data_IF_125966819062
#
_entry.id   IF_125966819062
#
_cell.length_a   1.000
_cell.length_b   1.000
_cell.length_c   1.000
_cell.angle_alpha   90.00
_cell.angle_beta   90.00
_cell.angle_gamma   90.00
#
_symmetry.space_group_name_H-M   'P 1'
#
loop_
_entity.id
_entity.type
_entity.pdbx_description
1 polymer ?
#
# COMPACT_ATOMS: atom_id res chain seq x y z
N UNK A 1 -20.27 7.56 -5.50
CA UNK A 1 -21.22 7.51 -6.35
C UNK A 1 -21.25 6.00 -6.38
N UNK A 2 -22.84 5.02 -6.54
CA UNK A 2 -23.24 3.74 -6.70
C UNK A 2 -22.26 3.17 -8.37
N UNK A 3 -22.18 2.11 -8.08
CA UNK A 3 -22.59 1.17 -6.70
C UNK A 3 -21.41 1.01 -5.51
N UNK A 4 -20.37 1.53 -5.50
CA UNK A 4 -18.84 1.20 -4.93
C UNK A 4 -19.31 2.00 -3.57
N UNK A 5 -20.25 2.89 -3.14
CA UNK A 5 -20.34 3.95 -1.93
C UNK A 5 -20.69 2.88 -0.95
N UNK A 6 -21.68 1.70 -1.38
CA UNK A 6 -21.86 0.47 -0.40
C UNK A 6 -21.42 0.00 0.19
N UNK A 7 -20.06 -0.23 -0.26
CA UNK A 7 -18.86 -0.80 0.33
C UNK A 7 -17.83 -0.49 0.37
N UNK A 8 -17.84 1.16 0.62
CA UNK A 8 -16.97 2.09 0.98
C UNK A 8 -15.81 2.02 2.14
N UNK A 9 -15.80 1.36 3.17
CA UNK A 9 -15.78 0.61 4.15
C UNK A 9 -14.71 -0.26 4.00
N UNK A 10 -14.88 -1.13 3.04
CA UNK A 10 -13.82 -2.52 2.22
C UNK A 10 -12.99 -1.71 1.99
N UNK A 11 -13.58 -0.63 0.51
CA UNK A 11 -12.57 -0.35 -0.20
C UNK A 11 -11.49 0.85 0.12
N UNK A 12 -11.57 1.46 1.75
CA UNK A 12 -10.88 2.46 2.12
C UNK A 12 -10.53 1.88 3.41
N UNK A 13 -10.36 0.88 3.70
CA UNK A 13 -9.90 0.24 4.83
C UNK A 13 -7.92 0.57 5.27
N UNK A 14 -7.61 1.58 6.06
CA UNK A 14 -6.34 2.02 6.16
C UNK A 14 -5.27 0.58 6.40
N UNK A 15 -5.45 -0.54 7.24
CA UNK A 15 -4.44 -1.73 6.59
C UNK A 15 -4.82 -3.14 6.42
N UNK A 16 -6.49 -2.95 5.87
CA UNK A 16 -6.93 -4.60 5.61
C UNK A 16 -6.91 -4.39 3.59
N UNK A 17 -6.11 -4.70 2.76
CA UNK A 17 -6.17 -4.09 1.79
C UNK A 17 -6.75 -5.62 0.86
N UNK A 18 -6.91 -6.54 1.53
CA UNK A 18 -7.94 -7.89 1.08
C UNK A 18 -9.04 -7.57 -0.06
N UNK A 19 -10.21 -6.70 0.48
CA UNK A 19 -10.65 -6.42 -0.69
C UNK A 19 -10.48 -5.22 -1.71
N UNK A 20 -9.77 -4.81 -1.87
CA UNK A 20 -9.12 -3.88 -2.22
C UNK A 20 -8.59 -4.59 -3.39
N UNK A 21 -7.57 -5.25 -3.35
CA UNK A 21 -6.39 -6.19 -4.30
C UNK A 21 -7.62 -6.94 -4.59
N UNK A 22 -8.88 -7.58 -4.20
CA UNK A 22 -9.61 -8.35 -4.77
C UNK A 22 -10.38 -7.46 -5.83
N UNK A 23 -10.86 -6.42 -5.70
CA UNK A 23 -11.25 -5.61 -6.69
C UNK A 23 -10.51 -5.43 -7.66
N UNK A 24 -9.10 -4.88 -7.38
CA UNK A 24 -8.17 -5.01 -8.92
C UNK A 24 -8.04 -5.85 -9.45
N UNK A 25 -7.81 -7.17 -8.87
CA UNK A 25 -7.71 -8.33 -9.74
C UNK A 25 -9.31 -8.50 -10.93
N UNK A 26 -10.45 -8.16 -10.28
CA UNK A 26 -11.74 -8.20 -11.33
C UNK A 26 -11.33 -7.05 -12.26
N UNK A 27 -11.29 -5.70 -11.66
CA UNK A 27 -11.36 -4.94 -12.76
C UNK A 27 -10.31 -4.91 -13.64
N UNK A 28 -9.34 -5.63 -13.83
CA UNK A 28 -8.16 -6.62 -14.34
C UNK A 28 -8.57 -7.24 -15.26
N UNK A 29 -9.27 -7.71 -15.09
CA UNK A 29 -10.19 -9.29 -15.32
C UNK A 29 -10.71 -9.04 -16.76
N UNK A 30 -11.81 -7.40 -15.78
CA UNK A 30 -12.75 -6.75 -17.11
C UNK A 30 -11.94 -5.76 -18.26
N UNK A 31 -10.45 -5.49 -18.29
CA UNK A 31 -10.22 -4.76 -19.03
C UNK A 31 -10.36 -3.01 -18.49
N UNK A 32 -10.49 -2.88 -17.34
CA UNK A 32 -10.39 -1.44 -16.44
C UNK A 32 -8.94 -1.42 -16.77
N UNK A 33 -8.61 -0.22 -17.02
CA UNK A 33 -6.97 0.32 -17.61
C UNK A 33 -6.51 0.85 -16.14
N UNK A 34 -7.47 1.44 -15.43
CA UNK A 34 -7.32 2.89 -14.28
C UNK A 34 -8.72 3.00 -13.42
N UNK A 35 -8.16 3.28 -11.87
CA UNK A 35 -9.32 3.36 -10.96
C UNK A 35 -8.97 4.54 -10.04
N UNK A 36 -9.92 5.28 -10.23
CA UNK A 36 -9.75 6.42 -9.28
C UNK A 36 -10.17 6.09 -8.09
N UNK A 37 -9.71 6.85 -7.34
CA UNK A 37 -10.32 6.72 -5.53
C UNK A 37 -9.61 7.39 -4.82
N UNK A 38 -10.33 7.73 -3.47
CA UNK A 38 -9.75 8.72 -2.67
C UNK A 38 -8.94 7.94 -1.67
N UNK A 39 -7.66 9.33 -1.18
CA UNK A 39 -7.01 8.67 -0.75
C UNK A 39 -7.08 8.61 1.23
N UNK A 40 -7.06 6.92 1.79
CA UNK A 40 -7.50 7.14 2.83
C UNK A 40 -5.96 7.66 4.49
N UNK A 41 -4.97 7.94 3.40
CA UNK A 41 -3.95 8.52 4.40
C UNK A 41 -3.87 9.81 4.30
N UNK A 42 -4.24 10.23 3.45
CA UNK A 42 -4.27 11.78 2.99
C UNK A 42 -5.53 12.77 3.83
N UNK A 43 -5.14 13.44 4.74
CA UNK A 43 -6.17 14.33 5.84
C UNK A 43 -7.07 14.55 4.65
N UNK A 44 -6.62 15.48 3.62
CA UNK A 44 -7.86 16.02 2.47
C UNK A 44 -8.55 14.78 1.75
N UNK A 45 -8.36 13.62 1.69
CA UNK A 45 -9.21 13.02 1.02
C UNK A 45 -8.65 13.09 -0.71
N UNK A 46 -7.22 13.37 -0.86
CA UNK A 46 -7.17 14.06 -2.65
C UNK A 46 -7.27 12.72 -3.18
N UNK A 47 -7.85 12.68 -4.42
CA UNK A 47 -8.36 11.49 -5.53
C UNK A 47 -6.33 10.88 -5.98
N UNK A 48 -6.55 9.68 -6.21
CA UNK A 48 -5.44 8.73 -6.29
C UNK A 48 -5.70 7.99 -7.48
N UNK A 49 -4.93 7.80 -8.32
CA UNK A 49 -5.19 7.09 -9.26
C UNK A 49 -4.16 5.54 -9.78
N UNK A 50 -4.70 4.24 -9.89
CA UNK A 50 -4.09 3.58 -9.72
C UNK A 50 -4.21 2.61 -11.63
N UNK A 51 -3.04 2.48 -11.95
CA UNK A 51 -2.94 2.22 -13.53
C UNK A 51 -2.90 0.75 -13.33
N UNK A 52 -3.96 0.19 -13.76
CA UNK A 52 -3.54 -1.24 -14.02
C UNK A 52 -3.14 -1.82 -15.12
N UNK A 53 -2.84 -0.88 -15.94
CA UNK A 53 -2.69 -1.26 -17.67
C UNK A 53 -1.66 0.01 -18.25
N UNK A 54 -0.82 -0.43 -18.79
CA UNK A 54 0.42 0.91 -19.43
C UNK A 54 -0.42 1.15 -20.05
N UNK A 55 -1.72 1.44 -21.20
CA UNK A 55 -1.90 1.34 -22.20
C UNK A 55 -3.09 2.69 -21.69
N UNK A 56 -3.51 2.65 -20.33
CA UNK A 56 -3.88 3.82 -19.33
C UNK A 56 -3.46 5.05 -19.90
N UNK A 57 -1.69 5.17 -19.92
CA UNK A 57 -0.75 6.15 -20.26
C UNK A 57 -1.31 6.24 -22.12
N UNK A 58 -1.75 8.05 -21.89
CA UNK A 58 -1.90 8.42 -23.26
C UNK A 58 -0.54 8.74 -24.14
N UNK A 59 0.49 8.69 -23.50
CA UNK A 59 1.65 9.13 -24.02
C UNK A 59 2.77 7.74 -23.49
N UNK A 60 3.43 7.41 -24.55
CA UNK A 60 4.93 6.33 -23.82
C UNK A 60 5.68 6.47 -23.37
N UNK A 61 5.98 8.35 -23.30
CA UNK A 61 7.01 8.95 -22.54
C UNK A 61 6.46 9.90 -21.65
N UNK A 62 6.96 9.83 -20.10
CA UNK A 62 6.75 10.91 -19.64
C UNK A 62 6.62 12.23 -19.94
N UNK A 63 5.79 13.20 -19.56
CA UNK A 63 5.43 14.57 -20.23
C UNK A 63 6.84 15.20 -19.28
N UNK A 64 6.67 15.08 -17.74
CA UNK A 64 8.13 15.78 -16.89
C UNK A 64 8.47 14.82 -15.99
N UNK A 65 9.39 15.31 -15.44
CA UNK A 65 10.60 14.67 -14.40
C UNK A 65 10.49 15.77 -12.95
N UNK A 66 10.39 14.94 -12.07
CA UNK A 66 10.56 15.79 -10.69
C UNK A 66 11.16 14.51 -9.72
N UNK A 67 11.92 15.82 -8.84
CA UNK A 67 12.62 14.75 -7.52
C UNK A 67 11.48 15.32 -6.56
N UNK A 68 11.46 14.49 -5.55
CA UNK A 68 10.92 14.49 -3.99
C UNK A 68 11.56 13.93 -3.33
N UNK A 69 12.04 15.03 -2.14
CA UNK A 69 12.38 14.22 -0.97
C UNK A 69 11.37 13.88 -0.27
N UNK A 70 11.42 12.98 0.80
CA UNK A 70 10.79 12.21 1.56
C UNK A 70 11.64 12.00 2.99
N UNK A 71 11.08 13.28 3.89
CA UNK A 71 11.60 13.27 5.29
C UNK A 71 10.42 12.62 6.48
N UNK A 72 11.04 11.29 7.05
CA UNK A 72 10.39 10.34 8.01
C UNK A 72 10.72 10.89 9.58
N UNK A 73 9.93 11.21 10.10
CA UNK A 73 9.57 11.71 11.40
C UNK A 73 8.74 11.24 12.64
N UNK A 74 9.37 10.89 13.46
CA UNK A 74 8.25 10.61 14.44
C UNK A 74 6.05 10.42 14.44
N UNK A 75 6.68 11.86 14.24
CA UNK A 75 5.40 11.98 14.45
C UNK A 75 4.69 12.94 13.15
N UNK A 76 5.41 12.86 12.06
CA UNK A 76 5.18 13.66 10.67
C UNK A 76 6.16 12.95 9.89
N UNK A 77 5.29 13.42 8.61
CA UNK A 77 6.16 13.00 6.88
C UNK A 77 5.89 14.23 6.54
N UNK A 78 7.37 14.41 5.51
CA UNK A 78 7.39 15.65 4.98
C UNK A 78 7.64 15.19 3.51
N UNK A 79 7.03 15.92 2.34
CA UNK A 79 7.40 15.29 0.68
C UNK A 79 7.95 16.90 1.01
N UNK A 80 9.07 16.81 0.23
CA UNK A 80 9.20 18.35 -0.41
C UNK A 80 9.90 18.22 -2.02
N UNK A 81 8.97 18.78 -2.56
CA UNK A 81 9.71 18.77 -4.74
C UNK A 81 11.05 19.56 -4.31
N UNK A 82 11.84 19.25 -4.96
CA UNK A 82 13.66 20.05 -5.17
C UNK A 82 13.69 21.14 -6.24
N UNK A 83 13.98 21.43 -6.12
CA UNK A 83 14.09 22.98 -7.08
C UNK A 83 13.00 24.01 -6.88
N UNK A 84 11.83 23.92 -5.95
CA UNK A 84 11.00 24.44 -5.62
C UNK A 84 11.20 25.19 -3.93
N UNK A 85 10.84 26.64 -4.09
CA UNK A 85 11.34 27.17 -2.45
C UNK A 85 10.43 27.46 -1.88
N UNK A 86 9.23 27.73 -2.66
CA UNK A 86 7.67 28.07 -1.43
C UNK A 86 6.17 26.77 -1.59
N UNK A 87 6.74 26.35 -2.52
CA UNK A 87 5.22 25.63 -3.18
C UNK A 87 5.87 24.30 -3.56
N UNK A 88 5.50 22.93 -2.93
CA UNK A 88 5.61 21.57 -2.58
C UNK A 88 6.41 21.12 -1.94
N UNK A 89 5.94 21.83 -0.67
CA UNK A 89 6.03 21.24 0.63
C UNK A 89 4.73 20.28 0.86
N UNK A 90 4.74 19.96 1.45
CA UNK A 90 3.60 19.03 2.24
C UNK A 90 3.62 18.23 2.98
N UNK A 91 3.06 18.83 4.53
CA UNK A 91 3.37 17.51 5.63
C UNK A 91 2.04 17.26 6.10
N UNK A 92 2.25 15.96 7.11
CA UNK A 92 1.19 14.64 7.12
C UNK A 92 1.44 14.03 8.47
N UNK A 93 0.28 14.07 8.97
CA UNK A 93 0.99 13.25 10.58
C UNK A 93 1.18 11.72 10.61
N UNK A 94 1.98 11.17 10.93
CA UNK A 94 2.67 9.94 10.62
C UNK A 94 1.62 9.12 11.20
N UNK A 95 0.79 9.32 12.23
CA UNK A 95 -0.48 8.44 12.56
C UNK A 95 -1.14 7.58 11.29
N UNK A 96 -1.02 8.66 10.06
CA UNK A 96 -1.75 7.74 8.79
C UNK A 96 -0.88 6.91 8.31
N UNK A 97 0.23 6.81 8.57
CA UNK A 97 1.08 5.14 8.28
C UNK A 97 1.54 4.59 9.72
N UNK A 98 0.85 4.68 10.74
CA UNK A 98 1.33 3.99 12.19
C UNK A 98 0.37 2.62 11.46
N UNK A 99 0.91 1.58 12.22
CA UNK A 99 0.13 0.21 11.91
C UNK A 99 -0.13 0.31 13.68
N UNK A 100 -1.38 -0.86 13.54
CA UNK A 100 -2.48 -0.76 14.65
C UNK A 100 -1.23 -1.65 15.46
N UNK A 101 -1.28 -1.27 16.76
CA UNK A 101 -0.18 -2.22 17.82
C UNK A 101 -0.32 -3.87 17.64
N UNK A 102 0.63 -4.55 16.93
CA UNK A 102 0.43 -5.78 16.69
C UNK A 102 -0.39 -6.44 17.40
N UNK A 103 -1.24 -6.79 17.04
CA UNK A 103 -1.95 -8.12 18.49
C UNK A 103 -1.07 -9.41 17.97
N UNK A 104 -0.93 -9.78 19.41
CA UNK A 104 0.04 -11.05 19.72
C UNK A 104 -0.45 -12.36 18.81
N UNK A 105 -0.05 -12.36 17.94
CA UNK A 105 -0.62 -13.85 17.38
C UNK A 105 0.13 -15.23 18.32
N UNK A 106 -0.84 -16.14 18.07
CA UNK A 106 -0.71 -17.03 18.75
C UNK A 106 0.87 -17.70 19.02
N UNK A 107 1.26 -17.57 20.38
CA UNK A 107 2.87 -18.06 20.31
C UNK A 107 2.52 -19.78 19.19
N UNK A 108 3.83 -19.35 18.91
CA UNK A 108 3.75 -21.11 17.89
C UNK A 108 4.77 -21.58 19.18
N UNK A 109 4.12 -22.81 19.89
CA UNK A 109 4.24 -23.27 20.54
C UNK A 109 5.59 -24.23 19.98
N UNK A 110 6.86 -24.45 20.14
CA UNK A 110 8.00 -25.26 19.45
C UNK A 110 7.48 -26.64 19.46
N UNK A 111 7.62 -27.21 18.44
CA UNK A 111 7.05 -28.41 18.37
C UNK A 111 8.81 -28.75 18.25
N UNK A 112 8.94 -30.07 19.09
CA UNK A 112 10.34 -30.52 19.69
C UNK A 112 9.92 -32.19 18.65
N UNK A 113 10.76 -31.56 17.91
CA UNK A 113 11.49 -32.72 16.60
C UNK A 113 12.44 -33.68 17.19
N UNK A 114 12.04 -34.43 18.17
CA UNK A 114 12.88 -35.95 18.34
C UNK A 114 12.47 -36.90 17.43
N UNK A 115 13.86 -36.72 16.54
CA UNK A 115 14.53 -37.97 15.88
C UNK A 115 15.51 -38.14 15.41
N UNK A 116 16.59 -38.81 16.39
CA UNK A 116 17.89 -39.06 16.30
C UNK A 116 17.79 -40.72 15.85
N UNK A 117 17.70 -40.86 14.66
CA UNK A 117 17.93 -42.21 13.67
C UNK A 117 19.67 -42.53 14.15
N UNK A 118 20.32 -43.02 14.68
CA UNK A 118 21.53 -43.74 15.06
C UNK A 118 21.41 -45.01 13.25
N UNK A 119 22.83 -43.99 12.72
CA UNK A 119 23.17 -45.09 11.29
C UNK A 119 24.28 -45.70 12.69
N UNK A 120 24.07 -47.57 12.32
CA UNK A 120 24.89 -48.57 12.47
C UNK A 120 25.90 -48.66 11.41
N UNK A 121 27.20 -48.03 11.24
CA UNK A 121 27.89 -49.25 10.61
C UNK A 121 28.33 -50.62 10.72
N UNK A 122 28.11 -51.42 10.49
CA UNK A 122 28.96 -53.06 10.55
C UNK A 122 29.93 -53.14 9.29
N UNK A 123 30.56 -54.31 9.09
CA UNK A 123 32.05 -54.22 8.71
C UNK A 123 31.91 -54.22 7.44
#
# INVERSE_FOLDING_TARGET
SPPFDVDRQAWTHPHDYRDCQAMARVARAAGVRAIRYESVRDPLHAVCCAVLDPDAFAKRSPLDQQTWMLSVFRERVVWQRSHVLDEGVFEFPASGWSAPPAVPGPKRTASTARGRAARTRRP
#
